data_IF_042173464583
#
_entry.id   IF_042173464583
#
_cell.length_a   1.000
_cell.length_b   1.000
_cell.length_c   1.000
_cell.angle_alpha   90.00
_cell.angle_beta   90.00
_cell.angle_gamma   90.00
#
_symmetry.space_group_name_H-M   'P 1'
#
loop_
_entity.id
_entity.type
_entity.pdbx_description
1 polymer ?
#
# COMPACT_ATOMS: atom_id res chain seq x y z
N UNK A 1 -13.30 -20.12 -19.17
CA UNK A 1 -11.94 -19.80 -18.66
C UNK A 1 -12.39 -18.60 -18.06
N UNK A 2 -12.63 -19.17 -16.58
CA UNK A 2 -12.97 -18.70 -15.06
C UNK A 2 -12.61 -16.88 -14.80
N UNK A 3 -13.02 -16.00 -15.06
CA UNK A 3 -13.04 -14.81 -14.80
C UNK A 3 -12.69 -14.25 -13.63
N UNK A 4 -11.70 -14.10 -13.13
CA UNK A 4 -11.22 -14.04 -11.98
C UNK A 4 -11.63 -12.52 -12.10
N UNK A 5 -12.80 -11.87 -10.68
CA UNK A 5 -12.99 -10.75 -10.67
C UNK A 5 -11.99 -10.28 -9.33
N UNK A 6 -11.63 -9.19 -9.95
CA UNK A 6 -10.60 -8.33 -8.93
C UNK A 6 -11.52 -7.96 -7.94
N UNK A 7 -11.38 -8.63 -6.44
CA UNK A 7 -12.17 -7.65 -5.76
C UNK A 7 -11.29 -7.19 -4.62
N UNK A 8 -10.63 -6.99 -5.13
CA UNK A 8 -8.89 -5.87 -4.53
C UNK A 8 -9.76 -4.17 -4.03
N UNK A 9 -10.45 -3.54 -2.47
CA UNK A 9 -10.50 -2.24 -2.65
C UNK A 9 -9.67 -1.17 -3.22
N UNK A 10 -9.90 -0.42 -3.85
CA UNK A 10 -8.88 0.66 -3.84
C UNK A 10 -8.35 1.33 -2.49
N UNK A 11 -7.32 1.72 -2.53
CA UNK A 11 -7.34 2.58 -1.20
C UNK A 11 -8.61 3.88 -0.92
N UNK A 12 -8.84 4.55 -1.55
CA UNK A 12 -10.08 5.29 -1.62
C UNK A 12 -11.66 4.61 -0.66
N UNK A 13 -11.62 2.81 -1.44
CA UNK A 13 -13.09 2.55 -1.02
C UNK A 13 -12.58 2.51 0.57
N UNK A 14 -11.16 1.33 0.52
CA UNK A 14 -10.93 1.45 2.18
C UNK A 14 -11.06 2.64 3.24
N UNK A 15 -10.52 3.62 2.85
CA UNK A 15 -10.44 4.52 3.57
C UNK A 15 -11.75 5.51 3.78
N UNK A 16 -13.01 5.06 2.59
CA UNK A 16 -14.57 5.55 2.77
C UNK A 16 -14.90 4.37 3.94
N UNK A 17 -14.56 3.22 3.58
CA UNK A 17 -15.18 2.09 5.09
C UNK A 17 -14.76 2.27 6.43
N UNK A 18 -13.23 2.64 6.12
CA UNK A 18 -12.89 3.32 7.86
C UNK A 18 -13.27 4.38 8.25
N UNK A 19 -13.52 5.40 7.27
CA UNK A 19 -14.57 6.44 7.81
C UNK A 19 -16.06 6.40 7.98
N UNK A 20 -16.55 5.58 7.59
CA UNK A 20 -18.11 5.19 7.78
C UNK A 20 -18.19 3.80 9.36
N UNK A 21 -16.88 3.39 9.81
CA UNK A 21 -16.94 2.30 10.91
C UNK A 21 -16.55 3.71 12.25
N UNK A 22 -15.68 4.66 11.45
CA UNK A 22 -15.71 5.46 12.67
C UNK A 22 -16.56 6.57 13.12
N UNK A 23 -17.63 6.74 11.64
CA UNK A 23 -18.99 7.68 12.00
C UNK A 23 -19.67 7.00 13.00
N UNK A 24 -20.02 5.55 12.58
CA UNK A 24 -20.66 4.69 13.21
C UNK A 24 -20.35 3.96 14.85
N UNK A 25 -19.70 4.99 15.14
CA UNK A 25 -19.26 4.32 16.70
C UNK A 25 -18.92 2.80 16.86
N UNK A 26 -18.23 2.13 15.81
CA UNK A 26 -18.04 0.92 15.95
C UNK A 26 -16.69 0.37 16.32
N UNK A 27 -15.86 0.94 17.55
CA UNK A 27 -14.51 1.41 17.77
C UNK A 27 -14.32 -0.43 17.80
N UNK A 28 -14.87 -1.74 17.95
CA UNK A 28 -14.55 -2.97 17.70
C UNK A 28 -14.28 -3.31 16.55
N UNK A 29 -14.78 -2.84 15.31
CA UNK A 29 -14.47 -3.14 14.10
C UNK A 29 -13.23 -2.29 13.67
N UNK A 30 -13.12 -1.18 14.26
CA UNK A 30 -11.67 -0.29 13.87
C UNK A 30 -10.41 -0.39 14.66
N UNK A 31 -10.74 -1.17 15.63
CA UNK A 31 -9.88 -1.72 16.56
C UNK A 31 -9.51 -3.11 15.85
N UNK A 32 -10.14 -3.83 14.71
CA UNK A 32 -9.92 -5.39 14.35
C UNK A 32 -9.06 -4.99 12.60
N UNK A 33 -9.54 -3.93 11.72
CA UNK A 33 -8.99 -3.19 10.79
C UNK A 33 -7.88 -2.49 10.73
N UNK A 34 -7.34 -1.71 12.01
CA UNK A 34 -6.35 -1.20 12.56
C UNK A 34 -4.84 -1.68 12.19
N UNK A 35 -4.67 -2.85 12.60
CA UNK A 35 -3.25 -3.52 12.63
C UNK A 35 -3.27 -4.09 10.98
N UNK A 36 -4.68 -4.61 10.47
CA UNK A 36 -4.26 -4.57 8.98
C UNK A 36 -3.77 -3.94 7.95
N UNK A 37 -4.77 -2.48 8.08
CA UNK A 37 -4.46 -1.07 7.30
C UNK A 37 -2.69 -1.02 7.91
N UNK A 38 -2.42 -0.79 9.03
CA UNK A 38 -0.96 -0.09 9.15
C UNK A 38 0.12 -1.61 8.87
N UNK A 39 -0.32 -2.58 8.85
CA UNK A 39 0.78 -3.74 8.23
C UNK A 39 1.08 -3.49 6.69
N UNK A 40 -0.21 -3.24 5.71
CA UNK A 40 -0.43 -3.00 4.14
C UNK A 40 0.22 -1.22 4.00
N UNK A 41 0.19 -0.75 4.81
CA UNK A 41 0.78 0.97 4.54
C UNK A 41 2.63 0.27 4.96
N UNK A 42 2.95 0.25 5.81
CA UNK A 42 4.34 -0.29 6.41
C UNK A 42 5.06 -1.25 4.87
N UNK A 43 4.28 -2.32 4.20
CA UNK A 43 4.46 -3.31 2.97
C UNK A 43 4.54 -2.10 2.11
N UNK A 44 3.53 -1.25 2.24
CA UNK A 44 3.54 -0.06 0.70
C UNK A 44 5.10 0.62 1.15
N UNK A 45 5.30 1.03 2.18
CA UNK A 45 6.31 1.82 2.22
C UNK A 45 7.42 1.13 1.99
N UNK A 46 7.59 -0.05 2.39
CA UNK A 46 9.21 -1.30 2.17
C UNK A 46 9.40 -1.33 0.59
N UNK A 47 7.78 -1.51 -0.17
CA UNK A 47 8.13 -1.43 -1.65
C UNK A 47 8.38 -0.05 -2.09
N UNK A 48 8.48 1.21 -1.55
CA UNK A 48 8.44 2.45 -2.10
C UNK A 48 9.98 2.85 -1.85
N UNK A 49 10.69 2.02 -1.28
CA UNK A 49 12.00 2.51 -0.37
C UNK A 49 12.90 1.47 -1.29
N UNK A 50 12.36 -0.16 -1.89
CA UNK A 50 12.77 -0.62 -2.55
C UNK A 50 13.05 -0.32 -4.38
N UNK A 51 11.84 0.24 -4.50
CA UNK A 51 11.85 1.12 -6.01
C UNK A 51 12.28 2.36 -5.68
N UNK A 52 12.68 3.14 -4.80
CA UNK A 52 14.02 4.26 -4.80
C UNK A 52 15.33 4.27 -4.92
N UNK A 53 15.84 2.83 -4.09
CA UNK A 53 17.16 2.43 -4.21
C UNK A 53 17.15 1.52 -5.16
N UNK A 54 16.74 1.09 -6.21
CA UNK A 54 16.63 0.31 -6.95
C UNK A 54 16.64 1.40 -8.96
N UNK A 55 16.13 2.73 -8.26
CA UNK A 55 15.94 3.92 -9.61
C UNK A 55 17.72 4.60 -8.87
N UNK A 56 17.78 4.72 -7.87
CA UNK A 56 19.30 4.98 -7.76
C UNK A 56 20.47 4.48 -8.09
N UNK A 57 20.15 3.36 -7.48
CA UNK A 57 21.14 2.41 -8.34
C UNK A 57 21.30 1.75 -10.01
N UNK A 58 19.80 2.02 -10.49
CA UNK A 58 20.02 2.06 -12.14
C UNK A 58 20.94 3.28 -12.73
N UNK A 59 20.58 4.50 -11.76
CA UNK A 59 20.61 5.59 -12.06
C UNK A 59 22.62 6.15 -11.86
N UNK A 60 22.72 5.39 -10.85
CA UNK A 60 24.71 5.39 -10.55
C UNK A 60 25.19 4.36 -11.47
N UNK A 61 24.75 3.68 -12.25
CA UNK A 61 25.46 2.59 -13.06
C UNK A 61 25.38 3.12 -14.20
N UNK A 62 24.76 3.85 -14.92
CA UNK A 62 24.60 4.47 -15.97
C UNK A 62 25.44 6.18 -16.23
N UNK A 63 26.14 6.04 -15.27
CA UNK A 63 27.25 7.19 -15.01
C UNK A 63 28.71 6.59 -14.97
N UNK A 64 28.47 5.40 -14.92
CA UNK A 64 30.13 4.68 -14.30
C UNK A 64 29.85 4.25 -16.25
N UNK A 65 29.52 4.39 -17.37
CA UNK A 65 29.79 3.81 -18.46
C UNK A 65 30.17 4.91 -19.27
N UNK A 66 30.19 6.44 -18.86
CA UNK A 66 30.21 7.37 -19.56
C UNK A 66 31.57 8.13 -19.19
N UNK A 67 32.86 7.34 -18.56
CA UNK A 67 34.07 7.73 -18.70
C UNK A 67 35.05 6.94 -18.98
#
# INVERSE_FOLDING_TARGET
MPMTIDMTPSWGELGLLVKRLAFSAEDKALRHIWPEVAKAFASAQALSNLMQGLSERATGHRRQDDV
#
